data_IF_674436725129
#
_entry.id   IF_674436725129
#
_cell.length_a   1.000
_cell.length_b   1.000
_cell.length_c   1.000
_cell.angle_alpha   90.00
_cell.angle_beta   90.00
_cell.angle_gamma   90.00
#
_symmetry.space_group_name_H-M   'P 1'
#
loop_
_entity.id
_entity.type
_entity.pdbx_description
1 polymer ?
#
# COMPACT_ATOMS: atom_id res chain seq x y z
N UNK A 1 -1.28 -21.84 17.76
CA UNK A 1 -0.33 -21.43 18.55
C UNK A 1 1.49 -21.85 17.48
N UNK A 2 1.79 -23.00 17.31
CA UNK A 2 3.10 -23.31 16.61
C UNK A 2 2.67 -23.02 15.47
N UNK A 3 1.94 -22.91 14.74
CA UNK A 3 1.67 -22.70 13.21
C UNK A 3 1.17 -20.80 13.00
N UNK A 4 1.16 -20.40 14.18
CA UNK A 4 0.95 -19.13 14.11
C UNK A 4 2.26 -18.13 13.79
N UNK A 5 2.53 -18.53 15.17
CA UNK A 5 4.28 -18.19 15.38
C UNK A 5 5.23 -18.52 14.36
N UNK A 6 4.99 -19.73 13.32
CA UNK A 6 5.84 -20.05 12.02
C UNK A 6 5.48 -19.13 10.87
N UNK A 7 4.35 -18.92 11.10
CA UNK A 7 3.74 -17.92 10.01
C UNK A 7 4.67 -16.68 10.09
N UNK A 8 4.81 -15.87 11.23
CA UNK A 8 5.10 -15.10 11.84
C UNK A 8 6.48 -14.42 11.27
N UNK A 9 7.46 -15.94 11.79
CA UNK A 9 8.70 -15.69 11.38
C UNK A 9 8.68 -15.60 9.65
N UNK A 10 8.17 -16.58 8.74
CA UNK A 10 8.21 -16.84 7.13
C UNK A 10 7.67 -15.53 6.93
N UNK A 11 6.56 -14.83 7.63
CA UNK A 11 6.24 -13.08 6.81
C UNK A 11 7.24 -12.51 7.52
N UNK A 12 7.58 -12.38 8.41
CA UNK A 12 8.65 -11.54 8.70
C UNK A 12 10.10 -11.76 7.94
N UNK A 13 10.82 -13.00 7.49
CA UNK A 13 11.47 -13.20 6.90
C UNK A 13 11.66 -12.95 5.58
N UNK A 14 10.42 -12.92 4.66
CA UNK A 14 10.01 -12.47 3.59
C UNK A 14 10.08 -11.10 3.42
N UNK A 15 9.01 -10.75 4.48
CA UNK A 15 8.83 -9.59 3.71
C UNK A 15 10.85 -8.71 4.38
N UNK A 16 11.34 -8.52 5.27
CA UNK A 16 12.52 -8.55 5.01
C UNK A 16 13.70 -8.62 3.75
N UNK A 17 13.44 -9.62 3.45
CA UNK A 17 14.25 -10.16 1.86
C UNK A 17 13.43 -9.27 0.61
N UNK A 18 12.12 -9.05 1.06
CA UNK A 18 11.26 -7.83 -0.19
C UNK A 18 11.81 -6.78 -0.21
N UNK A 19 11.79 -6.04 1.25
CA UNK A 19 12.55 -4.72 0.91
C UNK A 19 14.05 -4.83 0.66
N UNK A 20 14.85 -5.54 1.61
CA UNK A 20 16.22 -5.70 0.74
C UNK A 20 16.13 -5.46 -0.86
N UNK A 21 15.75 -6.92 -1.07
CA UNK A 21 15.76 -7.15 -2.53
C UNK A 21 15.23 -5.52 -3.96
N UNK A 22 13.98 -5.17 -3.29
CA UNK A 22 13.38 -4.00 -3.83
C UNK A 22 14.80 -2.55 -4.31
N UNK A 23 14.83 -2.44 -3.05
CA UNK A 23 16.11 -1.59 -2.67
C UNK A 23 17.18 -1.79 -3.31
N UNK A 24 17.95 -2.88 -3.17
CA UNK A 24 18.94 -3.51 -4.56
C UNK A 24 18.21 -3.15 -5.98
N UNK A 25 17.09 -3.62 -6.51
CA UNK A 25 16.61 -3.46 -7.26
C UNK A 25 16.45 -2.03 -7.84
N UNK A 26 16.37 -1.16 -6.85
CA UNK A 26 16.31 0.45 -7.21
C UNK A 26 17.65 1.29 -7.82
N UNK A 27 18.35 1.11 -6.94
CA UNK A 27 20.06 1.00 -6.92
C UNK A 27 20.53 0.65 -7.90
N UNK A 28 20.44 -0.28 -8.59
CA UNK A 28 20.98 -0.80 -10.01
C UNK A 28 19.92 -0.02 -11.44
N UNK A 29 19.01 -0.01 -10.96
CA UNK A 29 18.43 0.90 -12.17
C UNK A 29 18.10 2.67 -11.96
N UNK A 30 19.18 2.99 -11.27
CA UNK A 30 18.57 4.02 -10.43
C UNK A 30 17.88 5.22 -10.14
N UNK A 31 16.67 4.06 -9.67
CA UNK A 31 15.41 5.04 -9.17
C UNK A 31 15.05 4.99 -7.47
N UNK A 32 14.53 6.16 -7.05
CA UNK A 32 14.69 6.13 -5.85
C UNK A 32 14.08 5.41 -4.98
N UNK A 33 15.00 5.16 -3.40
CA UNK A 33 14.09 4.05 -2.87
C UNK A 33 13.10 4.33 -2.21
N UNK A 34 12.27 5.76 -2.38
CA UNK A 34 11.16 5.96 -2.14
C UNK A 34 10.25 5.63 -3.15
N UNK A 35 10.63 5.78 -4.29
CA UNK A 35 9.38 5.23 -5.48
C UNK A 35 9.46 3.52 -5.38
N UNK A 36 10.21 3.50 -5.15
CA UNK A 36 10.71 1.93 -4.65
C UNK A 36 9.76 1.14 -3.66
N UNK A 37 9.64 2.65 -2.69
CA UNK A 37 8.54 2.37 -1.44
C UNK A 37 7.08 2.15 -2.02
N UNK A 38 7.40 2.95 -2.17
CA UNK A 38 5.01 3.93 -2.51
C UNK A 38 4.34 3.45 -4.04
N UNK A 39 5.77 2.56 -4.75
CA UNK A 39 5.15 1.70 -5.76
C UNK A 39 5.86 0.04 -5.74
N UNK A 40 6.53 -0.47 -5.35
CA UNK A 40 7.29 -2.02 -5.93
C UNK A 40 6.68 -2.68 -4.49
N UNK A 41 7.18 -2.09 -2.97
CA UNK A 41 7.25 -2.79 -1.79
C UNK A 41 5.43 -2.86 -1.23
N UNK A 42 4.65 -1.35 -1.65
CA UNK A 42 3.12 -1.12 -1.68
C UNK A 42 2.34 -2.23 -2.32
N UNK A 43 3.18 -2.38 -3.61
CA UNK A 43 2.29 -3.43 -4.70
C UNK A 43 2.20 -4.77 -4.03
N UNK A 44 3.43 -5.33 -3.47
CA UNK A 44 4.08 -6.24 -3.33
C UNK A 44 2.97 -7.05 -2.04
N UNK A 45 2.93 -6.20 -0.89
CA UNK A 45 2.48 -5.75 0.16
C UNK A 45 0.99 -6.48 -0.03
N UNK A 46 0.38 -5.63 -1.21
CA UNK A 46 -1.34 -5.22 -1.39
C UNK A 46 -2.17 -6.51 -1.99
N UNK A 47 -1.13 -7.15 -2.90
CA UNK A 47 -1.44 -8.29 -3.59
C UNK A 47 -2.21 -9.39 -3.25
N UNK A 48 -2.22 -9.99 -1.84
CA UNK A 48 -2.69 -10.95 -1.07
C UNK A 48 -4.15 -10.39 -1.18
N UNK A 49 -4.23 -8.99 -0.49
CA UNK A 49 -5.18 -8.60 0.08
C UNK A 49 -6.25 -8.30 -1.38
N UNK A 50 -6.10 -8.19 -2.05
CA UNK A 50 -6.62 -7.45 -3.94
C UNK A 50 -6.90 -9.06 -4.11
N UNK A 51 -6.32 -9.90 -4.41
CA UNK A 51 -6.51 -11.26 -4.52
C UNK A 51 -7.76 -11.89 -3.95
N UNK A 52 -7.91 -11.26 -2.09
CA UNK A 52 -8.89 -12.03 -1.17
C UNK A 52 -10.00 -10.93 -1.68
N UNK A 53 -10.13 -9.55 -1.70
CA UNK A 53 -11.13 -8.71 -2.46
C UNK A 53 -12.01 -8.93 -3.49
N UNK A 54 -11.30 -9.36 -4.51
CA UNK A 54 -11.12 -9.83 -5.97
C UNK A 54 -12.13 -11.15 -5.95
N UNK A 55 -12.12 -12.35 -4.76
CA UNK A 55 -12.58 -13.35 -4.60
C UNK A 55 -13.79 -13.59 -4.07
N UNK A 56 -13.59 -12.41 -3.01
CA UNK A 56 -14.89 -12.35 -2.41
C UNK A 56 -16.14 -11.71 -2.87
N UNK A 57 -15.57 -10.80 -3.93
CA UNK A 57 -16.60 -9.48 -4.56
C UNK A 57 -17.11 -10.55 -6.03
N UNK A 58 -16.21 -11.54 -6.23
CA UNK A 58 -17.13 -12.78 -7.37
C UNK A 58 -18.08 -13.91 -6.83
N UNK A 59 -17.56 -13.68 -5.09
CA UNK A 59 -19.02 -14.30 -4.77
C UNK A 59 -20.38 -13.84 -4.20
N UNK A 60 -20.26 -12.72 -4.72
CA UNK A 60 -21.23 -11.41 -4.49
C UNK A 60 -21.45 -11.16 -2.55
N UNK A 61 -19.70 -11.37 -1.90
CA UNK A 61 -19.74 -10.71 -0.44
C UNK A 61 -18.95 -9.74 -0.72
N UNK A 62 -20.10 -8.48 -1.58
CA UNK A 62 -19.34 -6.92 -1.48
C UNK A 62 -18.99 -6.12 -0.63
N UNK A 63 -19.36 -6.51 0.83
CA UNK A 63 -19.63 -6.10 2.48
C UNK A 63 -17.92 -6.25 2.32
N UNK A 64 -17.67 -7.67 2.06
CA UNK A 64 -16.48 -8.15 2.62
C UNK A 64 -15.25 -7.85 1.88
N UNK A 65 -15.62 -7.56 0.33
CA UNK A 65 -14.46 -7.47 -0.41
C UNK A 65 -14.03 -5.56 -0.01
N UNK A 66 -14.89 -4.89 0.09
CA UNK A 66 -14.67 -3.68 0.28
C UNK A 66 -14.10 -3.36 1.62
N UNK A 67 -14.68 -4.02 2.73
CA UNK A 67 -14.03 -3.87 4.47
C UNK A 67 -12.56 -4.50 4.33
N UNK A 68 -12.14 -5.37 3.44
CA UNK A 68 -10.95 -5.84 3.20
C UNK A 68 -10.01 -4.33 2.37
N UNK A 69 -10.69 -3.83 1.52
CA UNK A 69 -9.83 -2.66 0.94
C UNK A 69 -9.56 -1.22 2.12
N UNK A 70 -10.76 -1.30 2.72
CA UNK A 70 -10.35 0.39 3.51
C UNK A 70 -9.98 -0.20 4.81
N UNK A 71 -10.11 -1.39 5.77
CA UNK A 71 -9.33 -2.18 6.45
C UNK A 71 -7.86 -2.54 6.60
N UNK A 72 -7.75 -2.88 5.15
CA UNK A 72 -5.98 -3.05 5.18
C UNK A 72 -5.33 -1.53 5.16
N UNK A 73 -5.86 -0.81 4.51
CA UNK A 73 -5.24 0.46 4.54
C UNK A 73 -5.22 1.45 5.50
N UNK A 74 -6.28 1.52 6.45
CA UNK A 74 -6.54 2.21 8.05
C UNK A 74 -5.47 1.29 8.91
N UNK A 75 -5.74 -0.19 8.77
CA UNK A 75 -4.50 -0.75 9.66
C UNK A 75 -3.16 -0.33 9.14
N UNK A 76 -2.56 -0.22 7.94
CA UNK A 76 -1.40 0.26 7.17
C UNK A 76 -1.02 1.81 8.05
N UNK A 77 -1.98 2.28 8.04
CA UNK A 77 -1.38 3.75 8.44
C UNK A 77 -1.58 3.61 10.07
N UNK A 78 -2.07 3.16 10.45
CA UNK A 78 -2.47 3.24 12.30
C UNK A 78 -1.79 2.40 13.13
N UNK A 79 -1.06 1.09 12.47
CA UNK A 79 -0.60 0.35 12.96
C UNK A 79 1.25 -0.51 12.53
N UNK A 80 0.74 -0.46 11.19
CA UNK A 80 2.19 -0.77 10.58
C UNK A 80 2.77 0.05 9.64
N UNK A 81 2.56 1.43 9.96
CA UNK A 81 3.37 2.76 10.05
C UNK A 81 4.05 3.39 11.38
N UNK A 82 2.67 3.45 12.91
CA UNK A 82 2.87 3.94 13.82
C UNK A 82 4.08 3.14 14.39
N UNK A 83 3.55 1.43 14.59
CA UNK A 83 4.25 0.65 15.46
C UNK A 83 6.10 0.81 15.33
N UNK A 84 6.21 0.63 13.78
CA UNK A 84 8.02 0.65 13.66
C UNK A 84 8.64 2.60 14.20
N UNK A 85 7.63 3.14 13.77
CA UNK A 85 8.25 4.47 14.49
C UNK A 85 8.15 4.67 16.02
N UNK A 86 7.26 4.18 16.78
CA UNK A 86 7.39 4.21 18.49
C UNK A 86 8.40 3.50 18.62
N UNK A 87 8.95 2.07 18.30
CA UNK A 87 9.84 0.69 18.66
C UNK A 87 11.19 1.69 18.26
N UNK A 88 11.47 2.13 16.79
CA UNK A 88 12.58 3.29 16.81
C UNK A 88 12.72 4.61 18.15
N UNK A 89 11.64 5.03 18.43
CA UNK A 89 11.82 6.26 18.97
C UNK A 89 12.18 5.61 20.45
N UNK A 90 11.73 4.36 20.89
CA UNK A 90 12.07 3.98 22.56
C UNK A 90 12.94 3.21 22.37
N UNK A 91 13.45 3.01 21.56
CA UNK A 91 15.02 1.93 21.28
C UNK A 91 16.07 3.16 21.01
N UNK A 92 15.77 3.69 20.26
CA UNK A 92 17.01 5.28 20.81
C UNK A 92 17.30 6.17 21.50
N UNK A 93 15.69 6.62 21.60
CA UNK A 93 15.74 7.99 22.62
C UNK A 93 15.60 9.26 21.49
N UNK A 94 15.72 9.15 20.17
CA UNK A 94 15.85 10.18 19.32
C UNK A 94 14.67 10.33 18.39
N UNK A 95 14.76 10.95 18.09
CA UNK A 95 13.35 11.18 16.91
C UNK A 95 13.64 10.84 15.91
N UNK A 96 12.84 10.21 15.04
CA UNK A 96 13.11 9.18 13.47
C UNK A 96 12.98 10.22 13.07
N UNK A 97 13.85 10.87 11.54
CA UNK A 97 14.00 11.61 10.80
C UNK A 97 12.92 11.11 9.63
N UNK A 98 12.20 11.82 9.19
CA UNK A 98 11.25 11.64 7.75
C UNK A 98 11.59 12.43 6.95
N UNK A 99 12.27 12.16 6.38
CA UNK A 99 12.39 12.89 4.88
C UNK A 99 11.52 12.33 3.80
N UNK A 100 11.01 12.95 2.78
CA UNK A 100 9.94 13.05 1.90
C UNK A 100 10.36 13.92 1.06
N UNK A 101 11.66 13.41 0.23
CA UNK A 101 12.29 14.36 -1.25
C UNK A 101 10.61 14.26 -2.14
N UNK A 102 9.83 13.44 -2.07
CA UNK A 102 9.18 13.30 -3.56
C UNK A 102 7.85 13.85 -3.36
N UNK A 103 7.83 15.20 -3.23
CA UNK A 103 6.22 15.60 -2.21
C UNK A 103 5.08 15.64 -3.67
N UNK A 104 5.91 15.88 -4.59
CA UNK A 104 4.57 15.79 -5.75
C UNK A 104 4.04 13.96 -5.88
N UNK A 105 4.97 13.09 -5.61
CA UNK A 105 3.74 11.95 -5.40
C UNK A 105 3.11 11.73 -3.96
N UNK A 106 3.83 12.00 -3.11
CA UNK A 106 2.75 12.43 -1.85
C UNK A 106 1.54 12.80 -2.28
N UNK A 107 1.07 14.15 -2.82
CA UNK A 107 0.31 14.70 -2.77
C UNK A 107 -0.62 14.05 -4.24
N UNK A 108 -0.05 13.44 -4.72
CA UNK A 108 -0.31 12.30 -6.34
C UNK A 108 -1.41 11.20 -5.44
N UNK A 109 -1.11 10.79 -4.52
CA UNK A 109 -1.45 9.43 -3.70
C UNK A 109 -2.79 9.86 -2.61
N UNK A 110 -2.31 10.79 -2.20
CA UNK A 110 -3.41 11.88 -1.46
C UNK A 110 -4.71 12.26 -2.32
N UNK A 111 -4.75 12.75 -2.90
CA UNK A 111 -5.23 13.06 -4.31
C UNK A 111 -6.34 12.10 -4.77
N UNK A 112 -5.60 11.16 -5.16
CA UNK A 112 -6.14 9.65 -5.77
C UNK A 112 -7.03 8.99 -4.47
N UNK A 113 -6.93 9.38 -3.58
CA UNK A 113 -7.71 8.46 -2.16
C UNK A 113 -8.66 8.94 -1.99
N UNK A 114 -8.43 10.37 -1.99
CA UNK A 114 -9.86 11.22 -2.03
C UNK A 114 -10.70 11.60 -3.32
N UNK A 115 -10.36 10.68 -4.37
CA UNK A 115 -11.11 10.61 -5.62
C UNK A 115 -11.98 8.95 -5.58
N UNK A 116 -10.83 8.42 -5.09
CA UNK A 116 -11.68 7.29 -4.87
C UNK A 116 -12.90 7.14 -3.87
N UNK A 117 -12.33 7.79 -2.87
CA UNK A 117 -13.58 7.84 -2.08
C UNK A 117 -14.77 8.58 -2.22
N UNK A 118 -14.62 10.07 -3.15
CA UNK A 118 -15.71 10.53 -3.88
C UNK A 118 -16.35 9.08 -4.86
N UNK A 119 -15.43 8.81 -5.69
CA UNK A 119 -16.38 8.07 -6.47
C UNK A 119 -17.26 6.29 -6.16
N UNK A 120 -16.16 6.43 -4.92
CA UNK A 120 -17.58 5.04 -4.22
C UNK A 120 -18.84 6.38 -3.68
N UNK A 121 -18.69 7.11 -2.72
CA UNK A 121 -19.72 7.91 -2.44
C UNK A 121 -20.86 8.17 -3.13
N UNK A 122 -20.47 8.91 -4.77
CA UNK A 122 -20.97 9.23 -5.17
C UNK A 122 -22.50 8.50 -5.94
N UNK A 123 -22.97 7.82 -5.97
CA UNK A 123 -24.06 6.79 -6.23
C UNK A 123 -24.41 5.75 -5.48
N UNK A 124 -24.77 6.36 -4.13
CA UNK A 124 -25.18 5.00 -3.10
C UNK A 124 -24.16 3.89 -2.48
N UNK A 125 -22.92 3.87 -2.69
CA UNK A 125 -21.92 3.29 -2.68
C UNK A 125 -21.95 2.16 -3.80
N UNK A 126 -22.18 2.43 -4.95
CA UNK A 126 -22.19 1.12 -6.11
C UNK A 126 -20.87 1.90 -6.85
N UNK A 127 -20.17 0.54 -7.13
CA UNK A 127 -19.05 0.60 -7.85
C UNK A 127 -19.22 0.11 -9.62
N UNK A 128 -19.55 1.15 -10.02
CA UNK A 128 -19.96 0.41 -11.77
C UNK A 128 -18.11 0.41 -12.54
N UNK A 129 -18.58 -0.39 -13.69
CA UNK A 129 -16.98 -0.64 -14.64
C UNK A 129 -16.74 0.54 -15.13
N UNK A 130 -17.29 1.48 -15.45
CA UNK A 130 -16.82 2.65 -15.47
C UNK A 130 -15.74 3.25 -14.30
N UNK A 131 -16.47 3.61 -13.21
CA UNK A 131 -15.38 3.81 -11.98
C UNK A 131 -14.58 3.09 -11.86
N UNK A 132 -14.43 1.78 -12.02
CA UNK A 132 -13.28 1.41 -11.44
C UNK A 132 -12.07 0.88 -12.61
N UNK A 133 -12.63 1.38 -13.86
CA UNK A 133 -11.81 1.12 -15.27
C UNK A 133 -11.01 3.20 -15.15
N UNK A 134 -11.86 4.34 -14.31
CA UNK A 134 -10.96 5.06 -14.27
C UNK A 134 -9.96 5.01 -13.01
N UNK A 135 -10.27 4.37 -11.90
CA UNK A 135 -9.57 4.37 -11.10
C UNK A 135 -8.29 3.27 -10.98
N UNK A 136 -8.87 2.33 -11.98
CA UNK A 136 -7.82 1.61 -12.58
C UNK A 136 -6.27 2.82 -13.73
N UNK A 137 -7.05 3.17 -14.39
CA UNK A 137 -6.20 4.44 -15.13
C UNK A 137 -5.68 5.47 -14.49
N UNK A 138 -6.02 5.94 -13.10
CA UNK A 138 -5.51 6.93 -12.52
C UNK A 138 -4.13 6.10 -11.73
N UNK A 139 -4.55 4.91 -11.36
CA UNK A 139 -2.95 4.20 -11.00
C UNK A 139 -2.24 3.89 -11.72
N UNK A 140 -2.46 3.64 -13.15
CA UNK A 140 -1.20 3.40 -14.23
C UNK A 140 -0.70 4.90 -14.56
N UNK A 141 -1.34 5.64 -13.99
CA UNK A 141 -0.98 7.29 -14.51
C UNK A 141 -0.36 7.12 -13.20
N UNK A 142 -0.23 7.19 -12.55
CA UNK A 142 0.96 7.31 -10.71
C UNK A 142 1.67 6.79 -11.16
N UNK A 143 1.70 5.29 -11.45
CA UNK A 143 2.92 4.66 -11.93
C UNK A 143 3.59 5.16 -12.78
N UNK A 144 3.33 5.18 -13.62
CA UNK A 144 3.82 5.84 -15.02
C UNK A 144 4.60 7.59 -14.48
N UNK A 145 3.98 7.90 -13.89
CA UNK A 145 4.07 9.69 -13.19
C UNK A 145 5.84 9.54 -12.60
N UNK A 146 5.24 8.27 -11.32
CA UNK A 146 6.51 8.18 -10.42
C UNK A 146 7.60 8.20 -11.00
N UNK A 147 7.87 6.73 -12.19
CA UNK A 147 9.21 6.71 -12.44
C UNK A 147 9.86 8.32 -13.30
N UNK A 148 8.67 8.69 -13.44
CA UNK A 148 9.44 9.77 -14.26
C UNK A 148 10.06 10.75 -13.62
N UNK A 149 9.90 11.37 -12.33
CA UNK A 149 10.60 12.26 -11.50
C UNK A 149 11.36 11.93 -10.92
#
# INVERSE_FOLDING_TARGET
WMWIAGMMIVMGGASHLLVESSLALGDLLGIDGVIMGFVVIAAGTSVPDTALSVISAKKGQYDAAISNVFGSNIFDICICLSIPILLALAMSGEQTAIDLPQLGLIWSLIGATFLAIYLFWSNNYTLTKAKAGMMGMLYLLIILISFSL
#
